data_IF_610263417650
#
_entry.id   IF_610263417650
#
_cell.length_a   1.000
_cell.length_b   1.000
_cell.length_c   1.000
_cell.angle_alpha   90.00
_cell.angle_beta   90.00
_cell.angle_gamma   90.00
#
_symmetry.space_group_name_H-M   'P 1'
#
loop_
_entity.id
_entity.type
_entity.pdbx_description
1 polymer ?
#
# COMPACT_ATOMS: atom_id res chain seq x y z
N UNK A 1 1.87 -17.99 -0.21
CA UNK A 1 1.03 -16.94 0.46
C UNK A 1 1.40 -15.58 0.05
N UNK A 2 0.70 -14.73 -0.71
CA UNK A 2 1.43 -13.52 -0.80
C UNK A 2 0.35 -12.31 -0.51
N UNK A 3 0.63 -11.13 -0.28
CA UNK A 3 0.06 -9.72 0.40
C UNK A 3 0.21 -8.66 -0.61
N UNK A 4 -0.39 -7.95 -1.21
CA UNK A 4 -0.67 -6.56 -1.86
C UNK A 4 -0.93 -5.53 -1.25
N UNK A 5 -0.28 -4.60 -1.20
CA UNK A 5 -0.73 -3.44 -0.46
C UNK A 5 -0.24 -2.13 -0.92
N UNK A 6 -1.31 -1.28 -1.14
CA UNK A 6 -1.27 0.24 -1.66
C UNK A 6 -1.27 0.87 -0.72
N UNK A 7 0.37 1.39 -0.44
CA UNK A 7 0.99 1.97 0.37
C UNK A 7 0.65 3.15 0.64
N UNK A 8 0.09 4.44 -0.78
CA UNK A 8 -0.55 5.28 -0.76
C UNK A 8 -1.65 5.56 -2.19
N UNK A 9 -2.36 6.88 -1.50
CA UNK A 9 -3.04 6.60 -2.86
C UNK A 9 -2.33 8.05 -3.97
N UNK A 10 -1.38 8.16 -2.95
CA UNK A 10 -0.93 10.16 -3.41
C UNK A 10 -0.02 9.09 -4.62
N UNK A 11 -0.38 10.41 -6.13
CA UNK A 11 0.37 9.81 -7.68
C UNK A 11 0.76 11.58 -8.35
N UNK A 12 1.52 11.28 -8.54
CA UNK A 12 1.89 12.68 -10.12
C UNK A 12 1.75 12.27 -11.21
N UNK A 13 0.42 11.65 -11.18
CA UNK A 13 -0.27 10.79 -12.61
C UNK A 13 -1.42 10.91 -12.71
N UNK A 14 -2.12 11.30 -13.71
CA UNK A 14 -3.74 10.89 -13.90
C UNK A 14 -4.19 10.35 -15.03
N UNK A 15 -3.46 9.18 -14.91
CA UNK A 15 -3.69 8.25 -16.30
C UNK A 15 -5.32 7.48 -16.68
N UNK A 16 -5.44 7.09 -17.60
CA UNK A 16 -7.00 7.25 -18.09
C UNK A 16 -7.34 6.13 -17.78
N UNK A 17 -6.86 5.47 -17.32
CA UNK A 17 -6.76 3.86 -17.41
C UNK A 17 -6.97 3.42 -15.50
N UNK A 18 -6.40 4.70 -14.89
CA UNK A 18 -5.51 4.47 -13.80
C UNK A 18 -7.35 3.63 -13.07
N UNK A 19 -7.42 1.95 -12.60
CA UNK A 19 -8.42 1.51 -12.19
C UNK A 19 -8.42 2.11 -10.13
N UNK A 20 -7.77 2.70 -9.72
CA UNK A 20 -7.55 3.52 -8.30
C UNK A 20 -8.06 4.49 -8.24
N UNK A 21 -7.91 5.62 -9.85
CA UNK A 21 -8.36 6.71 -9.82
C UNK A 21 -7.18 7.74 -8.60
N UNK A 22 -5.84 7.24 -8.77
CA UNK A 22 -4.61 7.20 -7.80
C UNK A 22 -4.65 8.89 -8.01
N UNK A 23 -3.86 9.75 -7.29
CA UNK A 23 -3.67 10.95 -7.33
C UNK A 23 -3.34 11.77 -6.19
N UNK A 24 -4.70 12.31 -5.15
CA UNK A 24 -4.54 13.11 -3.96
C UNK A 24 -4.71 11.25 -2.87
N UNK A 25 -3.30 11.76 -1.85
CA UNK A 25 -2.90 11.23 -0.62
C UNK A 25 -4.84 11.37 -0.08
N UNK A 26 -4.74 9.92 -0.15
CA UNK A 26 -5.79 9.70 1.35
C UNK A 26 -5.63 9.59 2.97
N UNK A 27 -6.61 10.28 3.39
CA UNK A 27 -6.70 10.76 5.17
C UNK A 27 -6.11 9.88 6.18
N UNK A 28 -6.80 8.36 5.35
CA UNK A 28 -6.32 7.18 6.46
C UNK A 28 -5.75 6.47 6.05
N UNK A 29 -4.78 6.89 5.28
CA UNK A 29 -3.44 6.18 4.98
C UNK A 29 -2.45 5.98 6.05
N UNK A 30 -2.01 4.88 6.27
CA UNK A 30 -1.04 4.48 7.14
C UNK A 30 -0.06 5.02 7.49
N UNK A 31 0.63 5.56 8.61
CA UNK A 31 1.82 6.61 8.96
C UNK A 31 3.14 5.33 8.28
N UNK A 32 3.96 5.67 8.06
CA UNK A 32 5.59 4.88 7.69
C UNK A 32 5.62 4.07 8.97
N UNK A 33 5.61 4.26 10.36
CA UNK A 33 5.56 3.62 11.59
C UNK A 33 4.42 2.09 11.40
N UNK A 34 3.24 3.01 11.40
CA UNK A 34 2.36 1.83 11.32
C UNK A 34 2.17 0.85 10.10
N UNK A 35 2.75 1.51 9.23
CA UNK A 35 3.19 0.37 7.80
C UNK A 35 4.35 -0.72 8.21
N UNK A 36 5.27 -0.13 9.16
CA UNK A 36 6.32 -1.26 9.58
C UNK A 36 5.74 -2.27 10.84
N UNK A 37 4.87 -1.73 11.31
CA UNK A 37 4.35 -2.65 12.17
C UNK A 37 3.58 -3.59 11.09
N UNK A 38 2.52 -3.34 10.00
CA UNK A 38 1.57 -4.10 9.44
C UNK A 38 3.11 -5.14 8.65
N UNK A 39 3.92 -5.02 7.81
CA UNK A 39 4.81 -5.55 7.81
C UNK A 39 5.16 -6.67 8.73
N UNK A 40 5.44 -6.58 10.01
CA UNK A 40 6.04 -7.34 11.10
C UNK A 40 5.03 -8.06 10.86
N UNK A 41 3.78 -7.61 11.24
CA UNK A 41 2.64 -8.37 11.71
C UNK A 41 2.62 -9.82 10.53
N UNK A 42 1.96 -9.41 9.01
CA UNK A 42 1.95 -10.03 8.19
C UNK A 42 3.30 -11.01 7.94
N UNK A 43 4.77 -10.97 8.42
CA UNK A 43 5.81 -11.76 8.67
C UNK A 43 5.41 -12.68 9.22
N UNK A 44 4.92 -12.09 11.00
CA UNK A 44 4.48 -13.07 11.63
C UNK A 44 3.39 -14.14 11.15
N UNK A 45 2.36 -13.83 10.25
CA UNK A 45 1.12 -14.33 9.78
C UNK A 45 1.59 -15.56 8.83
N UNK A 46 2.93 -15.37 8.50
CA UNK A 46 4.18 -16.23 7.76
C UNK A 46 3.74 -16.23 6.24
N UNK A 47 3.80 -15.10 5.97
CA UNK A 47 3.74 -14.54 4.40
C UNK A 47 5.10 -14.44 4.16
N UNK A 48 4.85 -15.11 2.91
CA UNK A 48 6.66 -14.35 2.27
C UNK A 48 6.89 -13.98 1.13
N UNK A 49 5.94 -13.45 0.67
CA UNK A 49 5.97 -12.16 -0.76
C UNK A 49 5.15 -11.21 -0.34
N UNK A 50 5.60 -9.66 -0.15
CA UNK A 50 5.13 -8.91 -0.19
C UNK A 50 5.26 -7.57 -1.62
N UNK A 51 4.13 -7.68 -2.16
CA UNK A 51 3.98 -6.12 -3.27
C UNK A 51 3.35 -4.88 -2.49
N UNK A 52 4.88 -4.26 -3.08
CA UNK A 52 4.26 -2.40 -2.55
C UNK A 52 3.34 -1.84 -3.79
N UNK A 53 2.60 -1.43 -4.11
CA UNK A 53 2.15 -0.68 -4.96
C UNK A 53 1.09 1.02 -4.49
N UNK A 54 0.93 2.09 -5.30
CA UNK A 54 0.74 2.96 -5.15
C UNK A 54 -0.17 3.28 -6.16
#
# INVERSE_FOLDING_TARGET
>A
MIVSWNTTNECNLKCAHCYRDAGTKKADELTTAEGRALISEIARAGFKIMIFSG
#
